data_IF_750521638269
#
_entry.id   IF_750521638269
#
_cell.length_a   1.000
_cell.length_b   1.000
_cell.length_c   1.000
_cell.angle_alpha   90.00
_cell.angle_beta   90.00
_cell.angle_gamma   90.00
#
_symmetry.space_group_name_H-M   'P 1'
#
loop_
_entity.id
_entity.type
_entity.pdbx_description
1 polymer ?
#
# COMPACT_ATOMS: atom_id res chain seq x y z
N UNK A 1 -9.62 15.99 -5.40
CA UNK A 1 -8.91 15.43 -4.21
C UNK A 1 -7.38 15.04 -3.66
N UNK A 2 -7.38 15.32 -2.65
CA UNK A 2 -5.84 15.40 -2.52
C UNK A 2 -5.44 13.99 -1.98
N UNK A 3 -4.47 13.52 -2.31
CA UNK A 3 -3.66 12.68 -2.73
C UNK A 3 -3.12 11.74 -1.34
N UNK A 4 -2.86 13.21 -0.74
CA UNK A 4 -1.91 12.83 0.79
C UNK A 4 -2.35 11.71 1.94
N UNK A 5 -3.40 11.15 1.71
CA UNK A 5 -4.17 10.12 2.48
C UNK A 5 -4.54 8.83 2.11
N UNK A 6 -4.91 7.91 2.29
CA UNK A 6 -5.61 6.98 2.32
C UNK A 6 -6.24 5.84 3.00
N UNK A 7 -7.36 5.30 2.72
CA UNK A 7 -7.22 4.24 3.71
C UNK A 7 -7.26 2.48 3.36
N UNK A 8 -6.94 1.91 4.09
CA UNK A 8 -7.41 0.40 3.45
C UNK A 8 -8.26 0.09 4.35
N UNK A 9 -9.25 -0.49 3.72
CA UNK A 9 -10.38 -0.85 4.36
C UNK A 9 -10.17 -2.34 4.38
N UNK A 10 -10.41 -3.35 5.35
CA UNK A 10 -10.35 -4.95 5.16
C UNK A 10 -12.24 -5.19 4.69
N UNK A 11 -12.11 -6.53 4.10
CA UNK A 11 -13.29 -6.71 3.60
C UNK A 11 -13.98 -7.68 4.28
N UNK A 12 -13.40 -7.92 4.80
CA UNK A 12 -14.11 -9.25 6.28
C UNK A 12 -14.49 -8.80 7.63
N UNK A 13 -13.85 -7.68 7.59
CA UNK A 13 -14.06 -7.51 9.18
C UNK A 13 -14.41 -5.79 9.60
N UNK A 14 -14.73 -4.93 8.50
CA UNK A 14 -14.09 -3.55 8.31
C UNK A 14 -13.24 -2.86 8.86
N UNK A 15 -12.26 -3.73 8.90
CA UNK A 15 -11.11 -3.06 9.79
C UNK A 15 -10.59 -2.23 9.02
N UNK A 16 -10.04 -0.71 9.23
CA UNK A 16 -9.63 0.49 8.31
C UNK A 16 -8.13 0.78 9.21
N UNK A 17 -6.89 0.70 7.76
CA UNK A 17 -5.46 1.19 8.38
C UNK A 17 -5.69 2.83 7.55
N UNK A 18 -4.93 4.21 8.53
CA UNK A 18 -4.80 4.90 7.60
C UNK A 18 -3.65 4.96 7.35
N UNK A 19 -3.10 5.50 6.34
CA UNK A 19 -1.78 6.00 5.42
C UNK A 19 -1.56 7.14 5.08
N UNK A 20 -0.67 7.65 5.48
CA UNK A 20 0.00 9.40 5.35
C UNK A 20 1.22 8.82 4.33
N UNK A 21 0.92 10.25 3.16
CA UNK A 21 2.00 10.46 2.36
C UNK A 21 3.18 10.63 2.66
N UNK A 22 4.66 10.34 2.38
CA UNK A 22 5.73 10.49 3.27
C UNK A 22 6.84 10.99 1.86
N UNK A 23 7.60 12.10 2.19
CA UNK A 23 8.82 11.73 1.50
C UNK A 23 9.71 11.28 1.79
N UNK A 24 10.57 9.80 1.31
CA UNK A 24 11.78 9.02 1.31
C UNK A 24 12.94 10.08 1.41
N UNK A 25 14.00 9.76 1.85
CA UNK A 25 15.59 10.21 2.11
C UNK A 25 15.95 10.28 0.25
N UNK A 26 15.63 9.40 -0.66
CA UNK A 26 15.91 9.16 -1.81
C UNK A 26 15.07 10.24 -2.51
N UNK A 27 14.06 11.00 -2.16
CA UNK A 27 13.29 12.06 -2.68
C UNK A 27 11.91 11.24 -3.38
N UNK A 28 11.77 9.80 -3.21
CA UNK A 28 10.80 9.50 -3.77
C UNK A 28 9.30 9.52 -2.46
N UNK A 29 7.90 9.14 -2.97
CA UNK A 29 6.85 9.16 -2.31
C UNK A 29 6.95 7.11 -1.41
N UNK A 30 6.38 7.39 -0.44
CA UNK A 30 5.89 6.23 0.44
C UNK A 30 5.27 6.90 1.20
N UNK A 31 4.13 5.23 1.62
CA UNK A 31 2.89 5.96 2.16
C UNK A 31 3.07 4.81 3.37
N UNK A 32 3.15 5.77 5.11
CA UNK A 32 3.45 5.18 5.77
C UNK A 32 1.78 5.22 7.12
N UNK A 33 2.07 3.70 7.67
CA UNK A 33 0.47 3.38 8.11
C UNK A 33 0.52 4.73 9.48
N UNK A 34 -0.37 5.24 10.08
CA UNK A 34 -0.58 5.56 11.03
C UNK A 34 -0.24 5.50 12.55
N UNK A 35 -0.22 4.15 12.47
CA UNK A 35 -0.13 3.38 13.69
C UNK A 35 0.89 2.53 13.75
N UNK A 36 1.92 2.38 13.17
CA UNK A 36 2.81 1.83 13.25
C UNK A 36 3.64 1.66 11.90
N UNK A 37 4.70 1.48 12.05
CA UNK A 37 6.22 1.42 10.90
C UNK A 37 6.13 0.67 9.48
N UNK A 38 4.34 0.47 8.91
CA UNK A 38 4.80 -0.09 7.47
C UNK A 38 4.13 0.67 6.76
N UNK A 39 4.83 0.52 5.68
CA UNK A 39 5.31 1.39 4.32
C UNK A 39 4.43 0.96 3.17
N UNK A 40 4.02 1.43 2.37
CA UNK A 40 3.82 1.38 0.73
C UNK A 40 4.37 2.08 -0.19
N UNK A 41 5.08 1.43 -0.85
CA UNK A 41 6.56 1.57 -1.61
C UNK A 41 6.31 1.18 -3.27
N UNK A 42 6.94 2.63 -4.21
CA UNK A 42 6.77 1.94 -5.15
C UNK A 42 7.90 1.52 -5.27
N UNK A 43 8.44 0.32 -6.05
CA UNK A 43 9.15 0.01 -6.62
C UNK A 43 9.53 -0.13 -8.17
N UNK A 44 10.70 0.34 -8.82
CA UNK A 44 10.46 0.16 -10.51
C UNK A 44 10.52 -1.24 -10.54
N UNK A 45 9.95 -1.50 -11.77
CA UNK A 45 9.69 -2.87 -12.25
C UNK A 45 8.80 -4.02 -10.91
N UNK A 46 8.00 -3.57 -10.49
CA UNK A 46 7.26 -4.19 -9.62
C UNK A 46 6.21 -3.65 -8.89
N UNK A 47 6.43 -2.41 -9.01
CA UNK A 47 4.89 -1.27 -9.13
C UNK A 47 4.62 -1.26 -7.07
N UNK A 48 3.82 -0.43 -6.58
CA UNK A 48 3.25 -0.46 -5.19
C UNK A 48 3.26 -2.00 -5.13
N UNK A 49 3.83 -1.46 -3.58
CA UNK A 49 3.47 -2.73 -2.41
C UNK A 49 3.87 -2.20 -1.02
N UNK A 50 2.85 -3.21 -0.07
CA UNK A 50 3.49 -3.30 1.46
C UNK A 50 4.99 -3.96 0.98
N UNK A 51 5.83 -3.40 1.91
CA UNK A 51 6.91 -3.55 1.69
C UNK A 51 7.52 -4.14 3.72
N UNK A 52 7.74 -5.02 4.11
CA UNK A 52 8.52 -4.73 5.35
C UNK A 52 10.02 -4.17 4.94
N UNK A 53 10.63 -3.89 5.62
CA UNK A 53 11.78 -2.83 6.00
C UNK A 53 12.75 -3.47 6.68
N UNK A 54 12.68 -4.56 7.27
CA UNK A 54 13.68 -5.57 7.81
C UNK A 54 14.00 -6.34 6.60
N UNK A 55 13.61 -7.08 6.02
CA UNK A 55 14.10 -7.97 5.01
C UNK A 55 13.71 -7.61 3.49
N UNK A 56 12.88 -6.81 3.25
CA UNK A 56 12.01 -6.32 2.11
C UNK A 56 11.18 -7.53 1.28
N UNK A 57 10.46 -7.98 2.18
CA UNK A 57 9.23 -9.25 1.88
C UNK A 57 8.46 -8.38 1.45
N UNK A 58 7.54 -8.41 0.01
CA UNK A 58 6.19 -8.42 0.17
C UNK A 58 5.24 -8.66 0.39
N UNK A 59 4.71 -8.08 1.40
CA UNK A 59 2.91 -7.71 2.57
C UNK A 59 2.43 -8.09 2.36
N UNK A 60 2.07 -7.24 1.00
CA UNK A 60 0.62 -6.93 -0.19
C UNK A 60 1.21 -6.13 -1.37
N UNK A 61 0.08 -6.49 -2.28
CA UNK A 61 -0.06 -5.60 -3.73
C UNK A 61 -1.55 -5.24 -4.01
N UNK A 62 -1.61 -4.32 -5.17
CA UNK A 62 -2.47 -4.54 -5.67
C UNK A 62 -3.28 -5.61 -5.99
N UNK A 63 -4.06 -5.69 -6.15
CA UNK A 63 -5.03 -7.08 -7.22
C UNK A 63 -5.01 -7.29 -8.13
N UNK A 64 -5.71 -5.95 -8.63
CA UNK A 64 -6.30 -5.89 -10.16
C UNK A 64 -5.37 -4.90 -11.22
N UNK A 65 -4.60 -4.49 -10.95
CA UNK A 65 -3.51 -3.40 -11.32
C UNK A 65 -2.51 -4.01 -11.59
N UNK A 66 -1.98 -4.39 -12.85
CA UNK A 66 -0.80 -4.81 -13.04
C UNK A 66 0.60 -3.47 -13.19
N UNK A 67 1.85 -4.01 -13.06
CA UNK A 67 2.24 -2.85 -13.02
C UNK A 67 2.56 -1.70 -13.85
N UNK A 68 2.61 -2.52 -14.91
CA UNK A 68 2.68 -1.29 -15.87
C UNK A 68 1.59 -0.46 -16.13
N UNK A 69 0.44 -0.47 -15.75
CA UNK A 69 -1.14 0.46 -15.51
C UNK A 69 -0.71 0.95 -14.44
N UNK A 70 0.27 1.06 -13.18
CA UNK A 70 0.51 1.79 -11.79
C UNK A 70 1.37 3.11 -12.17
N UNK A 71 0.29 4.03 -11.44
CA UNK A 71 1.42 5.24 -11.64
C UNK A 71 2.33 5.77 -10.50
N UNK A 72 3.45 5.81 -10.84
CA UNK A 72 4.54 6.44 -10.01
C UNK A 72 4.61 6.82 -8.61
N UNK A 73 3.55 8.01 -8.58
CA UNK A 73 3.44 8.58 -7.45
C UNK A 73 2.44 8.56 -6.84
N UNK A 74 1.34 7.66 -7.39
CA UNK A 74 0.33 7.65 -6.36
C UNK A 74 -0.35 5.79 -6.46
N UNK A 75 -0.24 5.30 -5.03
CA UNK A 75 -0.91 3.69 -5.14
C UNK A 75 -2.35 3.66 -6.12
N UNK A 76 -2.58 2.53 -6.30
CA UNK A 76 -4.09 2.50 -7.35
C UNK A 76 -5.12 1.87 -5.96
N UNK A 77 -6.02 3.02 -6.17
CA UNK A 77 -7.23 2.62 -5.96
C UNK A 77 -7.83 1.33 -6.19
N UNK A 78 -8.87 0.38 -5.22
CA UNK A 78 -9.54 -0.50 -5.60
C UNK A 78 -8.82 -1.36 -4.43
N UNK A 79 -9.02 -2.69 -4.92
CA UNK A 79 -8.80 -4.41 -3.99
C UNK A 79 -7.15 -4.46 -4.33
N UNK A 80 -6.94 -4.51 -3.04
CA UNK A 80 -5.58 -4.77 -2.48
C UNK A 80 -5.28 -5.92 -1.59
N UNK A 81 -4.40 -7.27 -1.99
CA UNK A 81 -4.51 -8.24 -1.09
C UNK A 81 -3.06 -8.15 -0.22
N UNK A 82 -2.99 -8.99 1.18
CA UNK A 82 -2.23 -9.15 1.86
C UNK A 82 -2.31 -10.54 2.22
N UNK A 83 -0.53 -10.59 2.44
CA UNK A 83 -0.40 -12.13 3.30
C UNK A 83 0.17 -12.14 4.53
N UNK A 84 -0.50 -12.59 5.38
CA UNK A 84 0.30 -12.80 6.76
C UNK A 84 0.19 -14.00 7.22
N UNK A 85 1.18 -14.43 7.41
CA UNK A 85 2.09 -16.01 7.50
C UNK A 85 0.62 -16.72 6.79
N UNK A 86 -0.29 -17.40 6.73
CA UNK A 86 -0.45 -18.51 6.75
C UNK A 86 -1.98 -18.14 5.77
N UNK A 87 -2.56 -16.75 6.18
CA UNK A 87 -3.61 -16.22 5.48
C UNK A 87 -3.65 -15.29 4.65
N UNK A 88 -4.14 -14.16 3.81
CA UNK A 88 -4.91 -13.70 2.88
C UNK A 88 -5.73 -12.81 3.31
N UNK A 89 -5.94 -11.56 3.13
CA UNK A 89 -6.75 -10.53 3.74
C UNK A 89 -6.78 -9.50 1.90
N UNK A 90 -8.09 -8.83 2.15
CA UNK A 90 -8.08 -8.56 0.63
C UNK A 90 -9.19 -7.03 1.74
N UNK A 91 -8.38 -5.95 0.81
CA UNK A 91 -8.62 -4.70 1.50
C UNK A 91 -9.27 -3.99 0.00
N UNK A 92 -9.53 -2.39 0.14
CA UNK A 92 -10.15 -1.54 -0.48
C UNK A 92 -9.70 -0.59 -0.16
N UNK A 93 -8.74 -0.08 -1.47
CA UNK A 93 -8.04 1.53 -1.33
C UNK A 93 -8.66 2.32 -1.88
N UNK A 94 -9.15 2.99 -0.55
CA UNK A 94 -9.99 4.87 -1.01
C UNK A 94 -9.29 6.53 -0.29
N UNK A 95 -8.49 6.49 -1.44
CA UNK A 95 -8.09 8.28 -0.86
C UNK A 95 -9.31 8.98 -0.23
N UNK A 96 -8.57 9.50 1.00
CA UNK A 96 -9.24 10.25 2.10
C UNK A 96 -8.97 11.83 2.57
#
# INVERSE_FOLDING_TARGET
>A
MNRDRFELKRRSDDLVYTFHRKQLPDGKVGYRREDADLWIRFQGGFGWGAWDDEDGTLLGRPWNVPFPEQDADYPPKGEWVSKKGAKSYVYELVYV
#
